data_IF_029663896195
#
_entry.id   IF_029663896195
#
_cell.length_a   1.000
_cell.length_b   1.000
_cell.length_c   1.000
_cell.angle_alpha   90.00
_cell.angle_beta   90.00
_cell.angle_gamma   90.00
#
_symmetry.space_group_name_H-M   'P 1'
#
loop_
_entity.id
_entity.type
_entity.pdbx_description
1 polymer ?
#
# COMPACT_ATOMS: atom_id res chain seq x y z
N UNK A 1 -6.37 44.59 11.17
CA UNK A 1 -4.40 44.31 10.19
C UNK A 1 -3.76 43.35 10.54
N UNK A 2 -3.05 43.59 11.90
CA UNK A 2 -2.03 42.43 12.10
C UNK A 2 -2.42 41.00 12.29
N UNK A 3 -4.02 40.81 12.13
CA UNK A 3 -4.29 38.97 12.62
C UNK A 3 -4.39 38.57 10.77
N UNK A 4 -4.81 39.67 10.34
CA UNK A 4 -5.13 38.96 8.60
C UNK A 4 -3.38 38.73 8.27
N UNK A 5 -2.93 40.24 8.68
CA UNK A 5 -1.20 39.25 7.75
C UNK A 5 -0.96 38.48 8.89
N UNK A 6 -0.74 38.18 9.66
CA UNK A 6 -0.36 36.59 9.98
C UNK A 6 -1.06 35.82 9.84
N UNK A 7 -2.47 35.74 9.79
CA UNK A 7 -3.32 34.32 8.82
C UNK A 7 -2.78 34.03 7.51
N UNK A 8 -2.38 34.95 6.40
CA UNK A 8 -1.91 34.87 5.33
C UNK A 8 -0.77 34.45 5.27
N UNK A 9 -0.02 35.17 6.32
CA UNK A 9 1.93 34.38 6.60
C UNK A 9 1.72 33.04 6.72
N UNK A 10 0.53 32.44 7.66
CA UNK A 10 0.81 31.16 8.01
C UNK A 10 0.28 30.18 6.97
N UNK A 11 -0.69 30.73 6.10
CA UNK A 11 -1.86 30.15 4.85
C UNK A 11 -0.22 29.87 3.86
N UNK A 12 0.53 30.58 3.39
CA UNK A 12 1.30 30.83 2.76
C UNK A 12 2.63 29.54 3.06
N UNK A 13 3.20 29.53 4.86
CA UNK A 13 3.93 28.74 5.24
C UNK A 13 3.15 27.47 5.14
N UNK A 14 2.10 27.29 5.30
CA UNK A 14 1.36 26.11 5.34
C UNK A 14 1.14 25.58 3.70
N UNK A 15 0.62 26.37 2.68
CA UNK A 15 1.14 25.75 1.62
C UNK A 15 1.99 25.33 0.96
N UNK A 16 3.18 25.98 1.36
CA UNK A 16 4.26 26.25 0.99
C UNK A 16 5.47 24.31 1.46
N UNK A 17 5.02 24.07 2.96
CA UNK A 17 4.95 22.85 4.05
C UNK A 17 3.97 21.71 2.93
N UNK A 18 2.49 21.82 2.60
CA UNK A 18 1.68 20.80 1.91
C UNK A 18 2.46 20.18 0.35
N UNK A 19 3.00 21.38 0.01
CA UNK A 19 3.08 21.40 -1.88
C UNK A 19 4.69 20.47 -1.57
N UNK A 20 5.83 20.68 -0.97
CA UNK A 20 6.74 20.41 -0.98
C UNK A 20 6.64 18.78 -0.44
N UNK A 21 5.38 18.35 0.61
CA UNK A 21 5.34 17.11 1.17
C UNK A 21 4.68 16.20 0.23
N UNK A 22 3.66 16.49 -0.65
CA UNK A 22 3.03 16.21 -1.33
C UNK A 22 4.28 15.81 -3.09
N UNK A 23 4.83 17.02 -3.35
CA UNK A 23 6.22 16.58 -4.62
C UNK A 23 6.89 15.67 -4.17
N UNK A 24 7.16 15.60 -2.46
CA UNK A 24 8.14 14.54 -2.10
C UNK A 24 7.41 13.11 -1.99
N UNK A 25 6.16 13.05 -2.19
CA UNK A 25 5.27 11.91 -1.73
C UNK A 25 5.25 11.35 -3.53
N UNK A 26 5.37 12.41 -4.24
CA UNK A 26 4.64 11.75 -5.63
C UNK A 26 5.99 11.58 -6.28
N UNK A 27 7.39 12.07 -5.80
CA UNK A 27 8.69 11.67 -6.19
C UNK A 27 9.19 10.17 -5.67
N UNK A 28 8.51 10.05 -4.40
CA UNK A 28 9.12 8.19 -4.12
C UNK A 28 7.90 7.76 -4.21
N UNK A 29 6.61 7.39 -4.88
CA UNK A 29 5.38 7.25 -5.65
C UNK A 29 5.93 6.29 -6.81
N UNK A 30 6.33 7.94 -7.66
CA UNK A 30 7.02 7.76 -8.77
C UNK A 30 7.83 6.45 -9.06
N UNK A 31 8.88 6.55 -8.36
CA UNK A 31 10.15 5.77 -8.38
C UNK A 31 9.73 4.25 -7.62
N UNK A 32 8.93 4.43 -7.00
CA UNK A 32 8.72 3.05 -6.39
C UNK A 32 7.41 2.25 -7.48
N UNK A 33 7.07 2.39 -7.95
CA UNK A 33 6.21 2.54 -9.34
C UNK A 33 7.05 1.85 -10.31
N UNK A 34 8.01 2.43 -10.66
CA UNK A 34 8.73 2.26 -11.65
C UNK A 34 9.83 0.87 -11.56
N UNK A 35 10.20 0.81 -10.53
CA UNK A 35 11.19 -0.06 -9.73
C UNK A 35 10.32 -1.32 -9.67
N UNK A 36 9.18 -1.18 -9.28
CA UNK A 36 8.08 -2.50 -9.10
C UNK A 36 7.22 -3.20 -10.00
N UNK A 37 7.76 -2.37 -11.11
CA UNK A 37 7.01 -3.07 -12.37
C UNK A 37 8.07 -4.37 -12.99
N UNK A 38 9.20 -3.60 -12.55
CA UNK A 38 10.06 -5.39 -12.52
C UNK A 38 9.41 -6.50 -12.41
N UNK A 39 8.76 -6.57 -10.80
CA UNK A 39 8.08 -7.79 -10.67
C UNK A 39 6.78 -7.70 -10.82
N UNK A 40 6.49 -7.38 -11.90
CA UNK A 40 4.90 -7.13 -12.04
C UNK A 40 4.19 -6.73 -10.76
N UNK A 41 4.40 -5.59 -10.07
CA UNK A 41 3.60 -5.46 -9.05
C UNK A 41 3.55 -3.87 -9.30
N UNK A 42 2.12 -3.57 -8.44
CA UNK A 42 1.74 -2.27 -8.15
C UNK A 42 2.39 -2.22 -6.75
N UNK A 43 2.60 -0.40 -6.35
CA UNK A 43 2.71 -0.15 -4.85
C UNK A 43 2.11 -0.66 -4.16
N UNK A 44 0.43 -0.40 -4.15
CA UNK A 44 -0.68 -0.84 -3.61
C UNK A 44 -0.68 -2.45 -3.08
N UNK A 45 -0.58 -3.07 -4.42
CA UNK A 45 -0.43 -4.80 -4.47
C UNK A 45 0.78 -4.71 -3.94
N UNK A 46 1.71 -4.48 -3.75
CA UNK A 46 2.96 -5.06 -2.73
C UNK A 46 2.64 -4.77 -1.38
N UNK A 47 2.13 -3.53 -0.85
CA UNK A 47 1.95 -3.16 0.15
C UNK A 47 0.80 -4.25 0.80
N UNK A 48 -0.14 -5.10 0.31
CA UNK A 48 -0.99 -5.72 0.57
C UNK A 48 -0.48 -7.30 0.57
N UNK A 49 0.88 -7.33 -0.31
CA UNK A 49 1.82 -8.32 -0.18
C UNK A 49 2.15 -8.36 0.89
N UNK A 50 3.18 -7.21 1.49
CA UNK A 50 3.63 -7.36 2.30
C UNK A 50 2.83 -7.29 4.12
N UNK A 51 1.73 -6.83 3.97
CA UNK A 51 0.94 -7.09 5.29
C UNK A 51 0.58 -8.57 5.59
N UNK A 52 0.32 -8.98 4.18
CA UNK A 52 0.29 -10.95 4.62
C UNK A 52 1.02 -11.51 5.01
N UNK A 53 2.25 -10.89 4.26
CA UNK A 53 3.63 -11.49 4.77
C UNK A 53 4.14 -11.59 6.05
N UNK A 54 3.81 -10.30 6.96
CA UNK A 54 4.12 -9.64 7.93
C UNK A 54 2.73 -10.53 8.80
N UNK A 55 2.11 -10.83 8.32
CA UNK A 55 1.00 -11.37 9.39
C UNK A 55 0.49 -12.96 10.37
N UNK A 56 0.42 -13.73 10.76
CA UNK A 56 0.69 -14.15 11.67
C UNK A 56 -0.59 -15.11 10.48
N UNK A 57 0.25 -17.14 10.19
CA UNK A 57 -0.37 -17.27 9.40
C UNK A 57 -0.54 -16.94 8.25
N UNK A 58 0.23 -15.64 7.75
CA UNK A 58 -0.07 -15.60 6.38
C UNK A 58 -1.22 -15.15 5.76
N UNK A 59 -2.45 -14.32 6.46
CA UNK A 59 -3.68 -14.38 6.15
C UNK A 59 -4.18 -13.14 6.75
N UNK A 60 -4.78 -12.26 6.65
CA UNK A 60 -5.34 -11.13 7.86
C UNK A 60 -6.92 -11.18 6.27
N UNK A 61 -7.76 -10.27 7.77
CA UNK A 61 -9.53 -10.67 6.83
C UNK A 61 -9.16 -9.10 6.18
N UNK A 62 -10.12 -9.18 5.37
CA UNK A 62 -10.25 -8.05 4.29
C UNK A 62 -10.71 -6.46 4.99
N UNK A 63 -10.93 -6.40 5.46
CA UNK A 63 -11.77 -5.18 6.73
C UNK A 63 -10.30 -4.52 6.99
N UNK A 64 -9.15 -5.61 7.58
CA UNK A 64 -8.49 -4.82 8.38
C UNK A 64 -7.02 -4.41 7.15
N UNK A 65 -7.46 -5.35 5.98
CA UNK A 65 -6.44 -4.44 4.99
C UNK A 65 -7.04 -3.28 4.41
N UNK A 66 -8.53 -3.20 4.21
CA UNK A 66 -8.39 -1.66 4.16
C UNK A 66 -8.50 -1.03 4.84
N UNK A 67 -8.49 -1.31 6.14
CA UNK A 67 -7.97 -0.41 7.06
C UNK A 67 -6.04 -0.10 6.86
N UNK A 68 -5.44 -0.93 6.32
CA UNK A 68 -3.82 -0.39 6.49
C UNK A 68 -3.50 -0.02 5.02
N UNK A 69 -4.30 -0.19 3.74
CA UNK A 69 -4.12 0.67 2.30
C UNK A 69 -4.90 1.79 2.26
N UNK A 70 -5.55 2.62 3.13
CA UNK A 70 -6.05 3.59 2.90
C UNK A 70 -7.26 3.42 1.15
N UNK A 71 -7.36 2.27 0.97
CA UNK A 71 -8.10 1.95 0.20
C UNK A 71 -9.35 2.20 0.63
N UNK A 72 -10.89 1.92 -0.78
CA UNK A 72 -12.10 1.78 -0.63
C UNK A 72 -12.20 0.14 -0.56
N UNK A 73 -12.98 0.10 0.28
CA UNK A 73 -13.47 -1.42 0.35
C UNK A 73 -13.49 -2.14 -0.84
N UNK A 74 -14.12 -1.67 -2.11
CA UNK A 74 -14.50 -1.92 -3.65
C UNK A 74 -12.94 -1.70 -4.42
N UNK A 75 -12.10 -1.11 -3.68
CA UNK A 75 -10.83 -1.20 -4.67
C UNK A 75 -10.03 -1.88 -3.94
N UNK A 76 -9.85 -2.19 -2.75
CA UNK A 76 -9.23 -3.26 -2.13
C UNK A 76 -9.54 -4.69 -2.55
N UNK A 77 -10.93 -4.81 -3.21
CA UNK A 77 -11.17 -5.85 -3.45
C UNK A 77 -10.98 -6.37 -4.89
N UNK A 78 -11.07 -5.50 -5.96
CA UNK A 78 -10.76 -5.80 -7.37
C UNK A 78 -8.94 -5.50 -6.98
N UNK A 79 -8.34 -4.79 -6.26
CA UNK A 79 -7.15 -5.46 -6.23
C UNK A 79 -6.96 -6.27 -5.34
N UNK A 80 -7.61 -7.44 -4.95
CA UNK A 80 -7.41 -8.67 -3.76
C UNK A 80 -7.37 -9.43 -5.26
N UNK A 81 -8.78 -8.92 -6.34
CA UNK A 81 -9.13 -10.24 -7.21
C UNK A 81 -7.92 -10.09 -8.34
N UNK A 82 -7.19 -9.16 -8.58
CA UNK A 82 -6.30 -9.39 -9.74
C UNK A 82 -4.85 -10.48 -8.97
N UNK A 83 -4.70 -10.10 -7.62
CA UNK A 83 -3.63 -11.00 -6.89
C UNK A 83 -3.84 -12.40 -7.01
N UNK A 84 -5.32 -12.45 -6.97
CA UNK A 84 -5.76 -14.29 -7.09
C UNK A 84 -5.83 -14.46 -8.51
N UNK A 85 -6.16 -13.78 -9.24
CA UNK A 85 -5.84 -14.10 -10.81
C UNK A 85 -4.28 -14.71 -10.75
N UNK A 86 -3.58 -13.73 -10.65
CA UNK A 86 -2.22 -14.05 -10.99
C UNK A 86 -1.44 -15.24 -9.71
N UNK A 87 -2.19 -15.66 -9.16
CA UNK A 87 -1.72 -17.03 -7.99
C UNK A 87 -1.31 -16.61 -6.82
N UNK A 88 -1.07 -15.30 -6.88
CA UNK A 88 -0.08 -14.50 -5.43
C UNK A 88 -0.82 -14.73 -3.76
N UNK A 89 -2.33 -14.94 -4.28
CA UNK A 89 -3.50 -14.80 -3.00
C UNK A 89 -4.46 -15.74 -3.20
N UNK A 90 -4.71 -15.60 -1.92
CA UNK A 90 -6.47 -16.86 -2.04
C UNK A 90 -7.18 -16.22 -1.32
N UNK A 91 -8.67 -16.13 -1.56
CA UNK A 91 -9.21 -15.34 -0.19
C UNK A 91 -10.52 -16.41 0.21
N UNK A 92 -10.73 -16.50 1.62
CA UNK A 92 -11.05 -18.03 2.21
C UNK A 92 -12.00 -17.19 2.96
N UNK A 93 -13.08 -18.10 3.46
CA UNK A 93 -14.07 -17.75 4.24
C UNK A 93 -13.49 -18.55 5.41
N UNK A 94 -13.32 -17.94 7.10
CA UNK A 94 -12.95 -18.19 7.97
C UNK A 94 -14.14 -19.36 8.77
N UNK A 95 -13.93 -20.49 8.76
CA UNK A 95 -15.11 -21.63 9.19
C UNK A 95 -15.56 -21.20 10.75
N UNK A 96 -15.47 -20.54 11.50
CA UNK A 96 -15.72 -20.05 12.59
C UNK A 96 -16.85 -18.22 12.21
N UNK A 97 -16.19 -18.12 11.29
CA UNK A 97 -17.26 -16.40 10.78
C UNK A 97 -17.05 -16.18 9.97
N UNK A 98 -18.79 -16.78 9.77
CA UNK A 98 -19.18 -16.87 8.45
C UNK A 98 -19.56 -15.25 7.54
N UNK A 99 -19.20 -14.18 8.29
CA UNK A 99 -19.09 -12.34 8.16
C UNK A 99 -17.60 -12.59 7.57
N UNK A 100 -16.68 -13.36 7.81
CA UNK A 100 -14.67 -13.09 7.79
C UNK A 100 -14.64 -13.65 6.64
N UNK A 101 -14.22 -12.72 5.50
CA UNK A 101 -13.48 -12.86 4.41
C UNK A 101 -11.85 -12.68 4.70
N UNK A 102 -11.44 -13.36 4.45
CA UNK A 102 -9.34 -13.83 4.13
C UNK A 102 -9.06 -13.45 3.42
N UNK A 103 -7.70 -12.77 3.55
CA UNK A 103 -7.16 -13.04 2.20
C UNK A 103 -5.95 -14.00 2.93
N UNK A 104 -5.28 -15.01 1.76
CA UNK A 104 -3.98 -15.79 2.14
C UNK A 104 -2.66 -15.56 1.08
N UNK A 105 -1.53 -15.41 1.41
CA UNK A 105 -0.66 -15.46 0.84
C UNK A 105 -0.34 -16.81 0.45
N UNK A 106 -0.27 -16.64 -0.72
CA UNK A 106 0.37 -18.38 -1.52
C UNK A 106 1.85 -18.10 -1.05
N UNK A 107 2.25 -19.50 -1.55
CA UNK A 107 3.56 -19.51 -1.56
C UNK A 107 4.49 -18.79 -3.00
N UNK A 108 3.66 -18.75 -3.96
CA UNK A 108 3.86 -17.75 -5.24
C UNK A 108 3.92 -15.95 -4.49
N UNK A 109 2.86 -16.07 -4.06
CA UNK A 109 2.99 -14.40 -3.55
C UNK A 109 4.01 -14.35 -2.24
N UNK A 110 4.36 -15.37 -1.35
CA UNK A 110 5.87 -14.94 -0.76
C UNK A 110 7.18 -14.79 -1.44
N UNK A 111 7.18 -16.05 -2.47
CA UNK A 111 8.22 -15.68 -3.50
C UNK A 111 8.20 -14.41 -4.60
N UNK A 112 7.12 -13.75 -4.58
CA UNK A 112 7.20 -12.83 -5.64
C UNK A 112 7.72 -11.40 -4.41
N UNK A 113 6.86 -11.22 -3.13
CA UNK A 113 7.01 -10.23 -2.23
C UNK A 113 8.41 -10.68 -1.86
N UNK A 114 9.14 -11.37 -1.47
CA UNK A 114 10.49 -11.65 -1.01
C UNK A 114 11.61 -10.88 -1.81
N UNK A 115 11.02 -11.43 -3.45
CA UNK A 115 12.33 -10.38 -4.67
C UNK A 115 11.67 -9.08 -4.31
N UNK A 116 10.97 -8.67 -4.50
CA UNK A 116 9.96 -7.18 -4.31
C UNK A 116 10.78 -6.27 -3.71
N UNK A 117 11.05 -6.76 -1.83
CA UNK A 117 11.09 -6.39 -0.83
C UNK A 117 12.52 -5.64 -1.25
N UNK A 118 13.61 -6.05 -1.36
CA UNK A 118 14.89 -5.64 -1.29
C UNK A 118 14.50 -4.35 -2.24
N UNK A 119 14.07 -4.40 -4.06
CA UNK A 119 14.04 -3.40 -4.85
C UNK A 119 13.12 -2.07 -3.91
N UNK A 120 11.82 -2.38 -3.22
CA UNK A 120 11.04 -1.62 -2.62
C UNK A 120 12.14 -1.12 -1.31
N UNK A 121 12.76 -1.71 -0.72
CA UNK A 121 13.83 -0.68 0.57
C UNK A 121 14.85 -0.28 0.00
N UNK A 122 15.67 -0.09 -1.54
CA UNK A 122 16.12 0.12 -2.12
C UNK A 122 15.80 1.87 -2.26
N UNK A 123 14.68 1.60 -3.20
CA UNK A 123 14.11 2.53 -3.56
C UNK A 123 13.96 3.77 -2.34
N UNK A 124 13.24 2.99 -0.93
CA UNK A 124 13.01 4.29 -0.07
C UNK A 124 14.62 4.57 0.63
N UNK A 125 15.25 3.88 0.60
CA UNK A 125 16.68 4.44 0.66
C UNK A 125 17.26 5.35 -0.29
N UNK A 126 17.38 5.79 -1.14
CA UNK A 126 17.35 6.82 -2.72
C UNK A 126 16.97 7.72 -2.45
N UNK A 127 15.26 7.48 -1.83
CA UNK A 127 14.67 8.47 -2.54
C UNK A 127 13.96 9.24 -1.11
N UNK A 128 13.92 8.66 0.10
CA UNK A 128 13.35 9.58 1.45
C UNK A 128 14.85 9.91 2.38
#
# INVERSE_FOLDING_TARGET
MRAEMSQKHNDVALLAEWNELAGRHARVLSALEHSLAEHDLGVTEFEVLERLATSQGYECRMQELTGATHLSQSALSRLVGRLETDGLVERAMCPNDRRGIYAHLTDDGRARYEAARATHRAVLAETL
#
